data_IF_873176875135
#
_entry.id   IF_873176875135
#
_cell.length_a   1.000
_cell.length_b   1.000
_cell.length_c   1.000
_cell.angle_alpha   90.00
_cell.angle_beta   90.00
_cell.angle_gamma   90.00
#
_symmetry.space_group_name_H-M   'P 1'
#
loop_
_entity.id
_entity.type
_entity.pdbx_description
1 polymer ?
#
# COMPACT_ATOMS: atom_id res chain seq x y z
N UNK A 1 2.24 -20.48 -5.85
CA UNK A 1 1.31 -20.13 -4.89
C UNK A 1 0.82 -19.17 -4.78
N UNK A 2 0.64 -17.99 -4.75
CA UNK A 2 0.81 -16.48 -4.27
C UNK A 2 -0.07 -16.39 -3.35
N UNK A 3 0.28 -16.30 -2.51
CA UNK A 3 -0.60 -15.62 -0.86
C UNK A 3 -1.22 -14.24 -1.56
N UNK A 4 -1.95 -13.61 -0.57
CA UNK A 4 -2.29 -12.25 -0.38
C UNK A 4 -0.95 -11.42 -0.51
N UNK A 5 -0.79 -9.98 -1.35
CA UNK A 5 0.41 -9.68 -0.70
C UNK A 5 0.18 -8.44 0.23
N UNK A 6 1.10 -8.47 0.86
CA UNK A 6 0.70 -7.61 2.54
C UNK A 6 1.94 -7.06 2.28
N UNK A 7 2.38 -5.52 2.80
CA UNK A 7 3.17 -4.82 3.53
C UNK A 7 2.47 -4.12 4.43
N UNK A 8 3.52 -4.65 5.69
CA UNK A 8 2.97 -4.23 7.23
C UNK A 8 4.06 -3.02 7.52
N UNK A 9 3.84 -2.05 7.50
CA UNK A 9 4.45 -0.71 7.11
C UNK A 9 3.82 0.03 8.69
N UNK A 10 3.41 -0.95 9.80
CA UNK A 10 2.92 -0.72 11.00
C UNK A 10 4.55 0.03 12.16
N UNK A 11 4.58 0.97 12.56
CA UNK A 11 5.62 0.89 13.43
C UNK A 11 7.32 1.23 12.45
N UNK A 12 7.65 1.40 11.56
CA UNK A 12 8.61 1.74 10.85
C UNK A 12 8.19 3.44 10.58
N UNK A 13 9.44 4.15 10.46
CA UNK A 13 9.43 5.45 10.39
C UNK A 13 9.58 6.19 8.49
N UNK A 14 9.15 6.86 8.58
CA UNK A 14 9.14 7.46 6.95
C UNK A 14 10.64 7.64 6.69
N UNK A 15 11.17 7.44 5.31
CA UNK A 15 10.69 6.82 4.08
C UNK A 15 10.55 5.34 4.15
N UNK A 16 10.46 4.72 5.06
CA UNK A 16 10.87 3.24 4.93
C UNK A 16 9.02 3.06 4.33
N UNK A 17 8.23 3.03 4.87
CA UNK A 17 6.98 2.59 4.59
C UNK A 17 6.67 2.91 2.94
N UNK A 18 6.91 3.92 2.73
CA UNK A 18 6.73 4.34 1.08
C UNK A 18 7.55 3.32 -0.09
N UNK A 19 8.99 3.24 0.95
CA UNK A 19 10.09 2.61 0.02
C UNK A 19 9.63 1.28 -0.23
N UNK A 20 8.75 0.62 0.83
CA UNK A 20 8.91 -0.83 0.98
C UNK A 20 7.15 -1.27 0.00
N UNK A 21 6.35 -0.16 -0.23
CA UNK A 21 4.89 -0.16 -1.21
C UNK A 21 5.30 0.16 -2.42
N UNK A 22 6.51 0.92 -2.62
CA UNK A 22 6.80 0.89 -4.15
C UNK A 22 7.56 -0.33 -4.52
N UNK A 23 8.18 -0.65 -3.92
CA UNK A 23 9.00 -1.72 -4.13
C UNK A 23 8.28 -3.21 -4.70
N UNK A 24 7.29 -3.06 -3.71
CA UNK A 24 6.58 -4.28 -3.82
C UNK A 24 5.38 -4.24 -5.22
N UNK A 25 5.05 -2.91 -5.21
CA UNK A 25 3.83 -2.30 -6.21
C UNK A 25 4.53 -3.05 -7.32
N UNK A 26 6.40 -2.42 -7.79
CA UNK A 26 7.06 -3.00 -8.59
C UNK A 26 7.06 -4.77 -9.42
N UNK A 27 7.05 -4.98 -8.20
CA UNK A 27 6.54 -6.92 -8.34
C UNK A 27 5.26 -7.61 -8.49
N UNK A 28 4.38 -6.56 -8.19
CA UNK A 28 2.67 -7.20 -7.91
C UNK A 28 2.47 -7.43 -9.45
N UNK A 29 1.93 -8.56 -9.70
CA UNK A 29 1.59 -8.62 -11.07
C UNK A 29 0.47 -8.01 -11.47
N UNK A 30 -0.12 -7.91 -12.73
CA UNK A 30 -1.38 -7.60 -12.96
C UNK A 30 -2.72 -8.04 -12.66
N UNK A 31 -3.42 -7.37 -12.60
CA UNK A 31 -4.68 -7.93 -11.65
C UNK A 31 -4.54 -8.66 -10.19
N UNK A 32 -3.40 -8.44 -10.03
CA UNK A 32 -3.16 -8.59 -8.08
C UNK A 32 -3.35 -7.68 -7.65
N UNK A 33 -4.10 -7.93 -6.01
CA UNK A 33 -3.88 -6.54 -4.66
C UNK A 33 -2.73 -6.90 -4.18
N UNK A 34 -2.46 -5.70 -3.94
CA UNK A 34 -1.42 -5.35 -2.44
C UNK A 34 -2.09 -4.32 -1.41
N UNK A 35 -2.01 -5.42 -0.09
CA UNK A 35 -2.43 -4.66 1.45
C UNK A 35 -1.41 -3.88 1.79
N UNK A 36 -2.00 -2.65 2.10
CA UNK A 36 -0.78 -2.42 2.62
C UNK A 36 -1.14 -1.81 4.35
N UNK A 37 -0.86 -2.21 5.15
CA UNK A 37 -1.39 -1.55 6.81
C UNK A 37 0.12 -0.33 7.21
N UNK A 38 -0.57 0.64 7.58
CA UNK A 38 0.23 1.70 8.37
C UNK A 38 -0.75 2.37 9.20
N UNK A 39 0.18 3.66 9.96
CA UNK A 39 -0.21 3.94 11.32
C UNK A 39 -0.50 5.70 10.52
N UNK A 40 -0.66 5.74 9.56
CA UNK A 40 -0.84 7.23 9.46
C UNK A 40 -1.24 7.50 7.88
N UNK A 41 -2.01 8.52 7.53
CA UNK A 41 -2.32 8.85 5.65
C UNK A 41 -0.94 8.80 5.26
N UNK A 42 -1.01 7.80 3.98
CA UNK A 42 0.43 8.04 3.83
C UNK A 42 0.46 9.00 2.06
N UNK A 43 -0.16 10.52 2.49
CA UNK A 43 -0.35 11.87 1.34
C UNK A 43 0.77 11.33 -0.04
N UNK A 44 2.02 11.03 0.19
CA UNK A 44 2.99 10.62 -0.82
C UNK A 44 2.77 9.66 -1.79
N UNK A 45 2.27 8.15 -0.90
CA UNK A 45 1.93 7.09 -1.29
C UNK A 45 0.74 7.57 -2.09
N UNK A 46 -0.43 8.42 -1.81
CA UNK A 46 -1.71 8.02 -2.48
C UNK A 46 -1.18 9.09 -3.99
N UNK A 47 -0.31 10.18 -3.99
CA UNK A 47 -0.03 10.61 -5.11
C UNK A 47 0.91 9.96 -6.08
N UNK A 48 1.89 8.95 -6.02
CA UNK A 48 2.47 8.08 -6.83
C UNK A 48 0.98 6.90 -6.89
N UNK A 49 0.34 6.98 -6.44
CA UNK A 49 -0.57 5.79 -7.13
C UNK A 49 -1.36 6.48 -8.16
N UNK A 50 -1.94 7.88 -7.64
CA UNK A 50 -2.89 8.50 -8.91
C UNK A 50 -2.13 8.26 -10.51
N UNK A 51 -0.71 8.79 -10.28
CA UNK A 51 0.05 9.29 -11.14
C UNK A 51 0.29 7.96 -12.16
N UNK A 52 0.40 6.67 -11.45
CA UNK A 52 1.54 5.64 -12.26
C UNK A 52 -0.47 4.79 -12.74
N UNK A 53 -1.60 5.10 -12.34
CA UNK A 53 -2.92 5.01 -12.55
C UNK A 53 -3.43 3.69 -11.83
N UNK A 54 -2.51 3.30 -10.48
CA UNK A 54 -2.94 2.29 -9.57
C UNK A 54 -4.82 2.69 -9.16
N UNK A 55 -5.44 1.81 -8.96
CA UNK A 55 -6.87 1.97 -7.84
C UNK A 55 -6.21 1.93 -6.63
N UNK A 56 -6.99 2.83 -5.86
CA UNK A 56 -6.71 2.19 -4.24
C UNK A 56 -8.05 2.63 -3.74
N UNK A 57 -8.18 1.78 -2.40
CA UNK A 57 -9.15 1.98 -1.33
C UNK A 57 -8.28 2.17 -0.19
N UNK A 58 -8.84 2.99 1.01
CA UNK A 58 -8.65 2.96 2.36
C UNK A 58 -9.31 3.23 3.16
N UNK A 59 -8.96 2.64 4.47
CA UNK A 59 -9.95 2.65 5.11
C UNK A 59 -9.62 2.74 7.07
N UNK A 60 -10.02 3.17 7.81
CA UNK A 60 -9.27 3.10 9.15
C UNK A 60 -9.67 2.13 9.99
N UNK A 61 -8.72 0.93 10.82
CA UNK A 61 -9.71 0.16 11.37
C UNK A 61 -9.59 0.82 12.65
N UNK A 62 -10.17 -0.44 13.58
CA UNK A 62 -10.34 0.68 15.20
C UNK A 62 -8.93 0.75 15.88
N UNK A 63 -8.31 -0.03 15.28
CA UNK A 63 -7.02 -0.29 16.16
C UNK A 63 -5.96 1.11 15.80
N UNK A 64 -6.31 1.94 14.81
CA UNK A 64 -5.68 3.49 14.21
C UNK A 64 -5.34 2.86 12.93
N UNK A 65 -5.38 1.42 12.61
CA UNK A 65 -4.67 1.24 11.33
C UNK A 65 -5.25 1.49 10.17
N UNK A 66 -4.48 2.32 9.06
CA UNK A 66 -4.97 2.74 8.03
C UNK A 66 -4.92 1.76 7.01
N UNK A 67 -5.59 0.88 6.48
CA UNK A 67 -5.57 -0.37 5.38
C UNK A 67 -5.61 0.62 4.10
N UNK A 68 -4.82 0.21 3.47
CA UNK A 68 -5.02 0.41 1.69
C UNK A 68 -4.95 -0.53 0.82
N UNK A 69 -5.54 -1.32 0.02
CA UNK A 69 -6.10 -1.88 -0.82
C UNK A 69 -5.66 -1.35 -2.08
N UNK A 70 -4.83 -1.96 -2.93
CA UNK A 70 -4.21 -1.06 -3.99
C UNK A 70 -4.26 -2.05 -4.96
N UNK A 71 -5.03 -1.56 -6.40
CA UNK A 71 -4.68 -2.79 -7.19
C UNK A 71 -4.07 -2.38 -8.75
N UNK A 72 -3.27 -3.27 -9.29
CA UNK A 72 -2.93 -3.02 -10.23
C UNK A 72 -4.13 -3.13 -11.53
N UNK A 73 -3.75 -2.56 -12.46
CA UNK A 73 -4.69 -2.43 -13.52
C UNK A 73 -5.86 -1.40 -13.80
#
# INVERSE_FOLDING_TARGET
MSGPHVVDGRGLLPPEPLELTISALEKLPDGEELLVLLYCTPHPLYAVLKQSGYRHESRMLEDGTTEIRIRKG
#
